data_IF_783240243743
#
_entry.id   IF_783240243743
#
_cell.length_a   1.000
_cell.length_b   1.000
_cell.length_c   1.000
_cell.angle_alpha   90.00
_cell.angle_beta   90.00
_cell.angle_gamma   90.00
#
_symmetry.space_group_name_H-M   'P 1'
#
loop_
_entity.id
_entity.type
_entity.pdbx_description
1 polymer ?
#
# COMPACT_ATOMS: atom_id res chain seq x y z
N UNK A 1 -20.71 9.17 35.09
CA UNK A 1 -20.79 7.75 35.07
C UNK A 1 -21.14 7.76 33.42
N UNK A 2 -20.56 7.18 32.15
CA UNK A 2 -20.40 7.51 31.45
C UNK A 2 -19.80 8.53 30.34
N UNK A 3 -18.88 8.79 30.43
CA UNK A 3 -17.26 9.08 29.64
C UNK A 3 -16.69 7.99 28.82
N UNK A 4 -17.04 6.71 28.82
CA UNK A 4 -16.42 5.85 28.03
C UNK A 4 -17.12 5.47 26.63
N UNK A 5 -18.50 6.24 26.87
CA UNK A 5 -19.61 6.09 25.44
C UNK A 5 -19.28 7.05 24.10
N UNK A 6 -18.10 7.88 24.10
CA UNK A 6 -17.52 8.51 22.80
C UNK A 6 -16.44 8.34 22.73
N UNK A 7 -15.46 7.63 22.62
CA UNK A 7 -14.44 7.49 22.07
C UNK A 7 -14.69 6.77 20.50
N UNK A 8 -14.64 7.83 19.52
CA UNK A 8 -14.79 7.66 18.00
C UNK A 8 -13.16 6.43 17.72
N UNK A 9 -14.07 5.44 17.53
CA UNK A 9 -13.29 4.16 16.81
C UNK A 9 -12.36 4.69 15.41
N UNK A 10 -11.46 4.16 15.67
CA UNK A 10 -10.25 4.25 14.02
C UNK A 10 -11.10 3.99 13.02
N UNK A 11 -10.91 4.49 11.88
CA UNK A 11 -11.40 3.85 10.48
C UNK A 11 -10.67 3.09 9.74
N UNK A 12 -9.12 2.81 10.61
CA UNK A 12 -8.63 1.61 10.20
C UNK A 12 -8.98 0.20 10.71
N UNK A 13 -8.70 -0.33 10.09
CA UNK A 13 -8.93 -2.05 10.25
C UNK A 13 -8.11 -2.66 11.37
N UNK A 14 -8.39 -3.52 12.47
CA UNK A 14 -7.66 -4.13 13.48
C UNK A 14 -6.31 -4.94 12.67
N UNK A 15 -5.36 -4.53 13.15
CA UNK A 15 -4.02 -4.92 12.25
C UNK A 15 -4.06 -7.00 12.93
N UNK A 16 -4.71 -7.52 12.15
CA UNK A 16 -4.36 -8.99 12.34
C UNK A 16 -3.66 -9.21 10.81
N UNK A 17 -3.46 -11.26 11.09
CA UNK A 17 -2.91 -11.62 9.67
C UNK A 17 -3.45 -11.51 8.56
N UNK A 18 -5.07 -11.97 8.85
CA UNK A 18 -6.01 -11.59 7.63
C UNK A 18 -5.79 -9.82 6.93
N UNK A 19 -5.38 -8.71 7.32
CA UNK A 19 -5.03 -7.76 7.66
C UNK A 19 -3.80 -7.48 6.60
N UNK A 20 -2.91 -8.68 6.70
CA UNK A 20 -1.56 -8.74 5.98
C UNK A 20 -1.63 -9.10 4.54
N UNK A 21 -2.39 -10.27 4.82
CA UNK A 21 -2.71 -11.57 3.78
C UNK A 21 -3.50 -10.38 2.57
N UNK A 22 -4.45 -9.67 3.04
CA UNK A 22 -5.47 -8.98 2.23
C UNK A 22 -4.74 -7.23 1.46
N UNK A 23 -3.34 -7.03 2.77
CA UNK A 23 -2.92 -5.50 2.10
C UNK A 23 -1.90 -6.50 1.34
N UNK A 24 -1.22 -7.21 0.91
CA UNK A 24 -0.26 -8.18 0.14
C UNK A 24 -1.27 -7.84 -1.41
N UNK A 25 -2.52 -8.90 -0.93
CA UNK A 25 -3.06 -9.14 -2.22
C UNK A 25 -3.27 -7.84 -2.91
N UNK A 26 -3.88 -6.64 -2.06
CA UNK A 26 -3.67 -5.29 -2.64
C UNK A 26 -2.93 -4.61 -3.30
N UNK A 27 -1.80 -4.88 -2.68
CA UNK A 27 -0.40 -3.97 -3.36
C UNK A 27 -0.24 -5.29 -4.30
N UNK A 28 -0.28 -5.94 -4.59
CA UNK A 28 0.16 -7.11 -5.97
C UNK A 28 -0.93 -6.32 -6.90
N UNK A 29 -2.51 -6.60 -6.72
CA UNK A 29 -3.47 -6.32 -7.31
C UNK A 29 -3.25 -4.52 -8.05
N UNK A 30 -2.36 -3.85 -7.09
CA UNK A 30 -2.52 -2.59 -7.42
C UNK A 30 -1.35 -2.44 -8.48
N UNK A 31 -0.05 -3.15 -8.65
CA UNK A 31 0.73 -3.49 -9.86
C UNK A 31 0.06 -4.11 -10.81
N UNK A 32 -0.91 -5.50 -11.37
CA UNK A 32 -1.07 -5.98 -11.94
C UNK A 32 -2.56 -4.87 -12.49
N UNK A 33 -3.26 -4.37 -12.08
CA UNK A 33 -4.12 -3.29 -12.52
C UNK A 33 -3.63 -1.99 -12.78
N UNK A 34 -2.65 -1.37 -12.07
CA UNK A 34 -2.20 -0.12 -12.72
C UNK A 34 -1.54 -0.35 -14.10
N UNK A 35 -0.44 -1.57 -14.02
CA UNK A 35 0.07 -2.14 -15.39
C UNK A 35 -1.15 -2.20 -16.80
N UNK A 36 -2.04 -3.09 -16.30
CA UNK A 36 -3.67 -3.53 -17.23
C UNK A 36 -4.11 -1.91 -17.68
N UNK A 37 -4.42 -0.94 -17.31
CA UNK A 37 -4.33 0.49 -17.82
C UNK A 37 -3.57 1.19 -18.56
N UNK A 38 -2.03 1.39 -17.90
CA UNK A 38 -0.60 1.86 -18.40
C UNK A 38 -0.41 1.64 -19.74
N UNK A 39 -0.13 -0.23 -19.74
CA UNK A 39 0.06 -0.84 -20.54
C UNK A 39 -0.10 -1.64 -21.70
N UNK A 40 -1.67 -2.57 -20.67
CA UNK A 40 -2.29 -3.60 -21.53
C UNK A 40 -3.55 -2.81 -22.32
N UNK A 41 -4.36 -1.74 -22.04
CA UNK A 41 -4.95 -1.07 -22.63
C UNK A 41 -4.26 0.24 -22.83
N UNK A 42 -3.02 0.41 -23.28
CA UNK A 42 -2.28 1.30 -24.50
C UNK A 42 -2.48 2.80 -23.70
N UNK A 43 -3.15 2.90 -22.51
CA UNK A 43 -3.32 4.46 -22.07
C UNK A 43 -2.01 5.94 -21.72
N UNK A 44 -0.99 4.70 -21.45
CA UNK A 44 0.27 5.12 -20.87
C UNK A 44 0.35 5.77 -19.92
N UNK A 45 1.32 5.83 -18.70
CA UNK A 45 1.61 6.22 -17.59
C UNK A 45 0.70 7.62 -16.97
N UNK A 46 0.75 8.57 -17.60
CA UNK A 46 0.30 9.95 -17.54
C UNK A 46 -1.28 9.84 -17.06
N UNK A 47 -1.99 9.67 -18.38
CA UNK A 47 -3.62 9.47 -18.31
C UNK A 47 -4.15 8.58 -17.08
N UNK A 48 -3.40 7.15 -17.15
CA UNK A 48 -4.14 6.35 -15.95
C UNK A 48 -3.46 6.74 -14.86
N UNK A 49 -2.57 7.50 -14.01
CA UNK A 49 -1.95 8.26 -13.21
C UNK A 49 -3.21 8.89 -13.08
N UNK A 50 -3.73 9.59 -13.50
CA UNK A 50 -4.50 11.30 -13.83
C UNK A 50 -6.47 10.24 -13.06
N UNK A 51 -6.76 8.92 -13.77
CA UNK A 51 -7.71 8.14 -13.50
C UNK A 51 -7.95 7.89 -12.35
N UNK A 52 -6.59 6.99 -12.30
CA UNK A 52 -6.12 6.14 -10.56
C UNK A 52 -6.21 7.35 -9.87
N UNK A 53 -5.90 8.94 -9.92
CA UNK A 53 -5.86 10.14 -8.83
C UNK A 53 -7.14 10.78 -8.83
N UNK A 54 -7.80 10.41 -9.85
CA UNK A 54 -9.30 10.66 -9.60
C UNK A 54 -9.83 9.59 -8.65
N UNK A 55 -10.03 8.73 -9.09
CA UNK A 55 -10.87 7.63 -7.98
C UNK A 55 -9.99 7.16 -6.71
N UNK A 56 -8.79 7.72 -6.48
CA UNK A 56 -7.95 8.06 -4.81
C UNK A 56 -9.15 8.97 -4.65
N UNK A 57 -9.00 9.92 -4.87
CA UNK A 57 -9.53 11.30 -4.38
C UNK A 57 -10.93 11.53 -3.96
N UNK A 58 -11.68 10.59 -4.54
CA UNK A 58 -13.07 10.10 -4.27
C UNK A 58 -13.35 9.18 -3.20
N UNK A 59 -12.09 8.52 -3.42
CA UNK A 59 -12.22 7.06 -2.34
C UNK A 59 -11.78 7.66 -1.15
N UNK A 60 -11.18 8.58 -0.96
CA UNK A 60 -10.76 9.49 0.11
C UNK A 60 -11.59 10.42 0.83
N UNK A 61 -12.65 11.37 -0.53
CA UNK A 61 -13.71 12.09 0.35
C UNK A 61 -14.40 11.21 1.47
N UNK A 62 -15.14 10.13 0.57
CA UNK A 62 -16.32 8.80 0.78
C UNK A 62 -15.45 8.24 1.96
N UNK A 63 -13.94 8.12 2.32
CA UNK A 63 -13.79 7.48 3.90
C UNK A 63 -14.11 8.42 4.76
N UNK A 64 -12.89 9.82 4.25
CA UNK A 64 -13.18 11.14 4.99
C UNK A 64 -14.51 11.32 5.88
N UNK A 65 -15.71 11.08 5.13
CA UNK A 65 -17.46 11.14 5.46
C UNK A 65 -18.13 10.16 6.19
N UNK A 66 -17.46 9.21 5.90
CA UNK A 66 -18.03 8.17 6.82
C UNK A 66 -17.92 8.51 8.23
N UNK A 67 -18.91 7.98 8.78
CA UNK A 67 -19.11 7.66 10.13
C UNK A 67 -18.07 7.06 10.86
N UNK A 68 -18.13 5.69 10.29
CA UNK A 68 -17.78 5.03 11.37
C UNK A 68 -16.91 4.12 10.30
N UNK A 69 -15.96 3.14 10.69
CA UNK A 69 -15.44 2.26 9.66
C UNK A 69 -16.14 1.28 8.98
N UNK A 70 -15.77 0.87 7.38
CA UNK A 70 -16.34 -0.16 6.35
C UNK A 70 -15.79 -0.18 5.95
N UNK A 71 -15.33 -1.51 6.08
CA UNK A 71 -13.91 -2.55 5.34
C UNK A 71 -13.72 -2.02 3.88
N UNK A 72 -15.01 -2.16 3.55
CA UNK A 72 -15.02 -2.01 1.74
C UNK A 72 -14.35 -0.82 1.41
N UNK A 73 -15.03 0.62 2.09
CA UNK A 73 -14.65 1.90 1.78
C UNK A 73 -13.09 1.92 1.86
N UNK A 74 -12.64 1.54 2.68
CA UNK A 74 -11.14 1.04 3.14
C UNK A 74 -10.74 0.23 2.33
N UNK A 75 -10.39 -0.85 1.91
CA UNK A 75 -9.81 -1.85 0.78
C UNK A 75 -9.87 -1.14 -0.48
N UNK A 76 -10.87 -0.33 -0.86
CA UNK A 76 -11.15 0.22 -1.89
C UNK A 76 -10.29 1.10 -2.04
N UNK A 77 -10.06 2.03 -0.71
CA UNK A 77 -9.32 3.09 -0.93
C UNK A 77 -7.77 2.68 -1.12
N UNK A 78 -7.63 1.65 -0.35
CA UNK A 78 -6.39 1.21 0.01
C UNK A 78 -6.16 0.75 -1.90
N UNK A 79 -6.98 0.16 -2.99
CA UNK A 79 -6.55 -0.23 -4.15
C UNK A 79 -6.16 1.12 -4.44
N UNK A 80 -6.82 2.54 -4.78
CA UNK A 80 -6.76 3.24 -5.64
C UNK A 80 -6.11 3.69 -5.16
N UNK A 81 -5.07 4.24 -3.87
CA UNK A 81 -4.04 4.18 -3.24
C UNK A 81 -2.99 3.82 -3.92
N UNK A 82 -2.85 2.10 -3.87
CA UNK A 82 -1.52 1.31 -4.56
C UNK A 82 -1.57 1.73 -6.24
N UNK A 83 -2.59 1.14 -6.64
CA UNK A 83 -3.12 1.75 -8.41
C UNK A 83 -2.55 3.01 -9.09
N UNK A 84 -2.67 4.02 -7.76
CA UNK A 84 -2.28 5.84 -8.38
C UNK A 84 -0.92 5.68 -8.01
N UNK A 85 -0.43 5.00 -6.72
CA UNK A 85 1.06 4.50 -6.45
C UNK A 85 2.06 3.91 -7.62
N UNK A 86 1.71 3.08 -8.53
CA UNK A 86 2.06 2.29 -9.75
C UNK A 86 2.53 3.35 -10.45
N UNK A 87 1.43 3.94 -10.84
CA UNK A 87 1.45 4.19 -12.34
C UNK A 87 2.30 5.50 -12.47
N UNK A 88 2.19 6.26 -10.89
CA UNK A 88 3.03 8.09 -10.69
C UNK A 88 4.68 7.53 -10.67
N UNK A 89 4.63 6.38 -9.98
CA UNK A 89 6.31 5.97 -9.91
C UNK A 89 6.95 5.70 -11.06
N UNK A 90 6.11 5.01 -11.92
CA UNK A 90 6.35 4.50 -13.69
C UNK A 90 6.92 5.47 -14.57
N UNK A 91 5.60 6.93 -14.07
CA UNK A 91 5.57 8.32 -14.99
C UNK A 91 6.47 9.00 -14.57
N UNK A 92 7.08 9.22 -12.90
CA UNK A 92 8.19 9.62 -12.98
C UNK A 92 9.48 9.01 -12.78
N UNK A 93 9.72 7.81 -13.20
CA UNK A 93 11.02 6.76 -13.60
C UNK A 93 11.09 6.67 -14.64
N UNK A 94 10.25 6.03 -15.50
CA UNK A 94 10.09 6.08 -17.54
C UNK A 94 10.16 6.82 -17.79
N UNK A 95 8.90 8.05 -17.69
CA UNK A 95 8.65 9.47 -18.58
C UNK A 95 9.16 10.09 -18.22
N UNK A 96 9.71 10.59 -17.07
CA UNK A 96 10.09 11.95 -16.88
C UNK A 96 11.87 12.07 -16.50
N UNK A 97 12.45 10.17 -16.50
CA UNK A 97 14.16 10.01 -16.70
C UNK A 97 14.45 10.29 -15.62
N UNK A 98 13.56 10.45 -14.27
CA UNK A 98 14.16 10.79 -13.11
C UNK A 98 15.06 9.27 -11.83
N UNK A 99 14.83 8.56 -13.07
CA UNK A 99 15.42 6.77 -12.86
C UNK A 99 15.04 6.29 -11.39
N UNK A 100 15.35 4.92 -11.00
CA UNK A 100 14.40 4.54 -9.88
C UNK A 100 15.43 5.09 -8.54
N UNK A 101 16.31 5.19 -8.69
CA UNK A 101 17.00 5.54 -7.47
C UNK A 101 17.01 6.76 -7.30
N UNK A 102 16.56 7.84 -8.11
CA UNK A 102 16.01 9.23 -7.63
C UNK A 102 14.96 9.49 -7.27
N UNK A 103 13.87 8.70 -8.00
CA UNK A 103 12.60 9.05 -7.18
C UNK A 103 12.48 8.03 -5.81
N UNK A 104 13.02 7.35 -5.86
CA UNK A 104 12.80 5.85 -4.39
C UNK A 104 13.61 7.33 -3.52
N UNK A 105 14.71 8.38 -3.66
CA UNK A 105 15.28 8.36 -2.47
C UNK A 105 14.32 10.24 -2.46
N UNK A 106 13.90 10.51 -3.12
CA UNK A 106 12.65 11.69 -3.40
C UNK A 106 11.44 11.22 -2.41
N UNK A 107 11.45 9.66 -2.72
CA UNK A 107 9.93 9.37 -2.10
C UNK A 107 9.96 8.83 -0.85
N UNK A 108 11.33 8.49 -0.66
CA UNK A 108 11.58 8.53 0.93
C UNK A 108 11.58 9.73 1.49
N UNK A 109 12.50 10.63 1.04
CA UNK A 109 12.19 12.08 1.83
C UNK A 109 10.93 12.14 2.28
N UNK A 110 10.19 12.70 1.33
CA UNK A 110 8.61 12.50 1.23
C UNK A 110 7.76 11.92 2.19
N UNK A 111 8.23 10.60 2.16
CA UNK A 111 7.64 10.11 2.71
C UNK A 111 8.00 10.19 4.55
N UNK A 112 9.26 10.08 4.61
CA UNK A 112 9.57 10.25 6.28
C UNK A 112 9.02 12.00 6.92
N UNK A 113 9.13 13.24 5.75
CA UNK A 113 8.32 14.54 6.00
C UNK A 113 7.00 14.17 6.77
N UNK A 114 6.39 13.75 5.71
CA UNK A 114 4.64 13.79 5.95
C UNK A 114 4.26 12.68 7.46
N UNK A 115 5.31 11.83 7.80
CA UNK A 115 5.36 11.08 9.33
C UNK A 115 5.76 12.18 9.97
N UNK A 116 6.74 12.89 10.12
CA UNK A 116 7.37 13.64 11.07
C UNK A 116 6.20 15.06 11.10
N UNK A 117 5.75 15.29 9.72
CA UNK A 117 4.63 16.39 10.24
C UNK A 117 3.62 16.05 11.24
N UNK A 118 2.71 14.36 10.42
CA UNK A 118 2.12 14.00 11.28
C UNK A 118 2.07 13.49 12.75
N UNK A 119 3.33 13.56 13.03
CA UNK A 119 3.88 13.14 14.36
C UNK A 119 3.56 14.93 15.45
N UNK A 120 4.42 15.58 14.55
CA UNK A 120 4.52 16.94 15.33
C UNK A 120 2.97 17.78 15.38
N UNK A 121 2.22 17.33 14.76
CA UNK A 121 0.92 18.26 14.64
C UNK A 121 0.04 17.40 15.23
N UNK A 122 -0.01 16.37 15.54
CA UNK A 122 -0.88 15.21 16.11
C UNK A 122 -0.94 14.69 17.67
N UNK A 123 0.74 14.57 17.88
CA UNK A 123 1.38 14.24 18.38
C UNK A 123 1.62 12.26 18.09
N UNK A 124 1.05 11.97 17.90
CA UNK A 124 0.86 10.31 17.63
C UNK A 124 1.14 10.20 15.63
N UNK A 125 1.28 8.84 15.61
CA UNK A 125 1.15 8.23 14.07
C UNK A 125 0.36 6.89 14.47
N UNK A 126 -0.16 7.11 15.48
CA UNK A 126 -0.36 5.45 16.13
C UNK A 126 -1.99 5.57 15.01
N UNK A 127 -2.25 3.83 14.32
CA UNK A 127 -3.18 3.46 13.43
C UNK A 127 -4.53 3.88 13.95
N UNK A 128 -4.55 3.81 14.90
CA UNK A 128 -5.86 3.76 16.23
C UNK A 128 -6.06 4.87 16.44
N UNK A 129 -5.37 5.68 16.41
CA UNK A 129 -6.08 7.52 16.44
C UNK A 129 -6.50 8.28 15.18
N UNK A 130 -6.49 7.10 14.17
CA UNK A 130 -7.07 7.60 12.78
C UNK A 130 -8.68 7.69 12.91
N UNK A 131 -9.26 8.58 13.56
CA UNK A 131 -10.74 9.01 13.79
C UNK A 131 -11.27 10.48 13.43
N UNK A 132 -9.81 10.68 12.86
CA UNK A 132 -10.57 12.63 12.61
C UNK A 132 -10.06 12.83 11.51
N UNK A 133 -10.87 13.85 10.33
CA UNK A 133 -10.45 14.20 9.14
C UNK A 133 -9.51 14.73 9.27
N UNK A 134 -8.70 14.92 9.53
CA UNK A 134 -7.12 15.83 10.04
C UNK A 134 -6.30 14.18 10.28
N UNK A 135 -6.13 13.81 10.71
CA UNK A 135 -5.59 12.28 10.76
C UNK A 135 -5.97 11.34 9.53
N UNK A 136 -7.17 11.29 9.10
CA UNK A 136 -6.89 10.50 8.29
C UNK A 136 -6.50 11.32 6.94
N UNK A 137 -6.55 12.66 6.56
CA UNK A 137 -5.76 12.93 5.61
C UNK A 137 -4.33 12.75 5.73
N UNK A 138 -3.48 13.20 6.73
CA UNK A 138 -2.31 12.46 7.02
C UNK A 138 -1.98 11.15 6.27
N UNK A 139 -2.72 10.34 6.93
CA UNK A 139 -2.76 8.65 7.04
C UNK A 139 -2.67 8.59 5.54
N UNK A 140 -3.79 9.24 4.54
CA UNK A 140 -3.88 8.84 3.12
C UNK A 140 -2.93 9.19 2.30
N UNK A 141 -2.32 10.78 3.13
CA UNK A 141 -0.90 11.30 2.20
C UNK A 141 0.27 10.47 2.88
N UNK A 142 -0.09 10.00 3.91
CA UNK A 142 1.83 8.97 4.31
C UNK A 142 1.08 7.26 3.46
N UNK A 143 0.10 7.14 3.15
CA UNK A 143 -0.17 5.99 2.72
C UNK A 143 0.79 6.29 0.83
N UNK A 144 -0.47 6.96 0.30
CA UNK A 144 -0.09 7.84 -1.03
C UNK A 144 1.67 7.54 -1.11
N UNK A 145 2.34 8.33 -0.40
CA UNK A 145 3.82 8.18 -0.76
C UNK A 145 4.39 6.78 -0.22
N UNK A 146 3.90 6.42 0.48
CA UNK A 146 4.24 4.93 1.07
C UNK A 146 4.57 4.12 -0.12
N UNK A 147 2.98 3.74 -1.18
CA UNK A 147 2.74 3.16 -2.27
C UNK A 147 3.39 3.28 -2.68
N UNK A 148 3.51 4.89 -3.67
CA UNK A 148 5.01 5.08 -4.46
C UNK A 148 6.09 5.07 -4.71
N UNK A 149 6.47 5.17 -3.30
CA UNK A 149 8.18 4.48 -3.00
C UNK A 149 7.61 3.22 -2.81
N UNK A 150 6.94 2.30 -3.09
CA UNK A 150 6.89 0.68 -2.75
C UNK A 150 7.63 0.28 -4.22
N UNK A 151 6.60 0.84 -5.51
CA UNK A 151 6.70 0.52 -6.48
C UNK A 151 8.25 1.51 -6.91
N UNK A 152 8.21 2.00 -6.92
CA UNK A 152 10.11 2.58 -7.31
C UNK A 152 11.02 1.85 -6.45
N UNK A 153 10.49 1.73 -4.89
CA UNK A 153 12.16 -0.03 -5.00
C UNK A 153 11.67 -1.13 -5.32
N UNK A 154 10.68 -1.55 -5.47
CA UNK A 154 10.36 -3.00 -5.79
C UNK A 154 11.18 -3.34 -7.65
N UNK A 155 10.82 -1.70 -8.01
CA UNK A 155 11.92 -1.87 -9.69
C UNK A 155 13.14 -1.99 -9.22
N UNK A 156 13.22 -0.98 -8.40
CA UNK A 156 15.14 -0.62 -7.78
C UNK A 156 15.74 -1.90 -7.93
N UNK A 157 14.88 -2.54 -7.00
CA UNK A 157 15.81 -3.70 -6.58
C UNK A 157 15.49 -5.43 -7.65
N UNK A 158 15.01 -5.23 -8.21
CA UNK A 158 14.05 -6.30 -8.93
C UNK A 158 15.25 -5.25 -10.31
N UNK A 159 15.42 -4.78 -11.17
CA UNK A 159 15.72 -4.19 -12.58
C UNK A 159 17.47 -3.53 -11.85
N UNK A 160 17.02 -2.68 -11.12
CA UNK A 160 18.71 -1.78 -11.29
C UNK A 160 19.36 -2.70 -9.96
N UNK A 161 19.07 -3.24 -8.92
CA UNK A 161 20.45 -4.15 -8.39
C UNK A 161 20.22 -5.20 -8.98
N UNK A 162 19.65 -5.94 -9.73
CA UNK A 162 19.55 -7.24 -10.47
C UNK A 162 19.28 -8.32 -9.74
N UNK A 163 18.24 -8.58 -8.65
CA UNK A 163 17.88 -9.00 -8.18
C UNK A 163 16.63 -10.42 -8.82
N UNK A 164 16.09 -9.64 -9.86
CA UNK A 164 14.99 -10.14 -10.64
C UNK A 164 13.92 -9.85 -9.07
N UNK A 165 12.73 -10.61 -9.82
CA UNK A 165 11.52 -10.45 -8.98
C UNK A 165 11.71 -11.40 -8.13
N UNK A 166 11.68 -12.61 -8.24
CA UNK A 166 11.80 -13.93 -7.15
C UNK A 166 12.72 -13.40 -5.62
N UNK A 167 14.12 -12.62 -5.99
CA UNK A 167 15.19 -12.15 -5.22
C UNK A 167 14.50 -11.15 -4.24
N UNK A 168 13.99 -10.21 -5.61
CA UNK A 168 13.62 -9.16 -4.64
C UNK A 168 12.00 -9.42 -3.56
N UNK A 169 11.27 -10.47 -3.69
CA UNK A 169 10.53 -11.30 -3.47
C UNK A 169 10.95 -11.73 -2.05
N UNK A 170 11.87 -12.27 -2.24
CA UNK A 170 12.58 -13.61 -0.84
C UNK A 170 13.44 -12.07 0.16
N UNK A 171 14.15 -10.94 -0.62
CA UNK A 171 14.24 -9.94 0.31
C UNK A 171 13.33 -9.32 1.09
N UNK A 172 12.33 -8.80 0.23
CA UNK A 172 11.34 -8.32 1.10
C UNK A 172 10.26 -9.09 1.90
N UNK A 173 9.98 -9.98 1.95
CA UNK A 173 9.48 -10.91 2.04
C UNK A 173 10.07 -11.73 3.28
N UNK A 174 11.75 -12.02 4.01
CA UNK A 174 12.60 -12.11 4.49
C UNK A 174 12.61 -10.94 5.78
N UNK A 175 12.57 -9.53 5.36
CA UNK A 175 12.22 -8.40 6.13
C UNK A 175 11.09 -8.48 6.75
N UNK A 176 10.20 -8.48 6.26
CA UNK A 176 8.65 -8.72 6.57
C UNK A 176 8.76 -10.18 8.05
N UNK A 177 9.09 -10.98 7.80
CA UNK A 177 9.32 -11.99 8.34
C UNK A 177 10.25 -11.96 9.79
N UNK A 178 11.48 -11.01 9.69
CA UNK A 178 12.27 -10.38 10.59
C UNK A 178 11.21 -9.58 11.67
N UNK A 179 10.23 -9.10 10.90
CA UNK A 179 9.67 -7.50 11.46
C UNK A 179 8.34 -8.60 12.26
N UNK A 180 7.97 -9.34 11.41
CA UNK A 180 7.17 -10.71 12.24
C UNK A 180 7.45 -10.96 13.39
N UNK A 181 8.87 -11.77 13.56
CA UNK A 181 9.56 -12.23 14.64
C UNK A 181 9.88 -11.06 15.64
N UNK A 182 10.29 -10.13 15.04
CA UNK A 182 10.32 -8.43 16.28
C UNK A 182 9.27 -8.62 16.90
N UNK A 183 8.37 -8.70 16.06
CA UNK A 183 6.61 -8.14 17.13
C UNK A 183 6.66 -9.69 18.23
N UNK A 184 7.07 -10.72 17.61
CA UNK A 184 6.76 -11.80 18.79
C UNK A 184 7.50 -11.67 19.88
N UNK A 185 9.21 -11.36 19.72
CA UNK A 185 10.11 -11.47 20.57
C UNK A 185 10.96 -10.56 21.39
N UNK A 186 10.03 -9.24 20.88
CA UNK A 186 11.05 -7.84 21.44
C UNK A 186 9.96 -6.68 22.04
N UNK A 187 10.26 -5.92 22.77
CA UNK A 187 9.78 -4.60 23.11
C UNK A 187 9.89 -3.54 21.80
N UNK A 188 9.84 -3.88 20.85
CA UNK A 188 9.90 -2.67 20.12
C UNK A 188 8.60 -2.07 19.43
N UNK A 189 8.36 -0.87 19.31
CA UNK A 189 7.24 0.05 19.13
C UNK A 189 6.46 -0.68 18.49
N UNK A 190 5.48 -0.97 19.13
CA UNK A 190 4.02 -1.36 17.80
C UNK A 190 3.86 -0.69 16.21
N UNK A 191 3.63 0.49 16.68
CA UNK A 191 3.91 1.50 15.85
C UNK A 191 4.54 1.70 14.88
N UNK A 192 6.00 1.77 15.20
CA UNK A 192 7.41 1.69 14.20
C UNK A 192 6.90 0.01 13.61
N UNK A 193 6.87 -1.07 14.25
CA UNK A 193 6.40 -2.16 13.50
C UNK A 193 5.84 -2.30 12.38
N UNK A 194 4.85 -1.75 12.76
CA UNK A 194 3.28 -1.29 11.75
C UNK A 194 4.16 -0.91 10.65
N UNK A 195 4.43 0.57 10.78
CA UNK A 195 4.76 1.44 9.50
C UNK A 195 6.08 0.47 8.73
N UNK A 196 6.97 -0.01 9.59
CA UNK A 196 8.12 -0.58 8.98
C UNK A 196 7.12 -1.84 7.93
N UNK A 197 6.56 -2.72 8.58
CA UNK A 197 5.53 -3.33 7.67
C UNK A 197 4.66 -3.16 6.02
N UNK A 198 4.41 -2.41 6.79
CA UNK A 198 3.30 -0.79 5.81
C UNK A 198 4.23 -0.73 5.11
N UNK A 199 5.27 -0.44 4.74
CA UNK A 199 5.72 0.38 4.28
C UNK A 199 6.52 -0.82 2.52
N UNK A 200 6.86 -2.00 3.72
CA UNK A 200 7.66 -3.01 3.17
C UNK A 200 6.41 -4.22 2.06
N UNK A 201 5.17 -4.26 3.12
CA UNK A 201 4.30 -4.97 2.21
C UNK A 201 4.37 -4.27 1.16
N UNK A 202 4.33 -3.27 0.47
CA UNK A 202 4.17 -2.29 -1.11
C UNK A 202 4.73 -3.03 -1.89
N UNK A 203 6.64 -2.87 -1.72
CA UNK A 203 7.42 -3.36 -2.71
C UNK A 203 7.38 -4.93 -3.13
N UNK A 204 7.43 -5.77 -1.87
CA UNK A 204 6.55 -6.89 -1.31
C UNK A 204 5.82 -7.44 -3.23
N UNK A 205 4.65 -6.35 -2.70
CA UNK A 205 3.29 -6.59 -3.74
C UNK A 205 3.56 -6.26 -5.20
N UNK A 206 4.26 -5.30 -5.27
CA UNK A 206 4.96 -4.78 -6.88
C UNK A 206 5.74 -5.60 -7.58
N UNK A 207 6.53 -6.53 -6.72
CA UNK A 207 7.57 -7.64 -7.48
C UNK A 207 6.92 -8.84 -7.28
N UNK A 208 6.12 -9.10 -6.61
CA UNK A 208 4.91 -9.89 -6.80
C UNK A 208 4.08 -10.03 -7.94
N UNK A 209 3.86 -8.76 -8.55
CA UNK A 209 2.99 -8.32 -9.44
C UNK A 209 3.34 -8.34 -11.20
N UNK A 210 4.41 -7.84 -10.82
CA UNK A 210 5.27 -8.35 -12.14
C UNK A 210 5.78 -9.83 -11.95
N UNK A 211 6.37 -10.68 -11.40
CA UNK A 211 6.48 -11.43 -11.07
C UNK A 211 5.16 -12.61 -11.95
N UNK A 212 4.18 -11.74 -11.76
CA UNK A 212 3.10 -12.92 -12.36
C UNK A 212 2.71 -12.31 -13.65
N UNK A 213 3.21 -10.99 -14.30
CA UNK A 213 2.50 -10.59 -15.05
C UNK A 213 3.64 -10.56 -16.21
N UNK A 214 4.91 -10.13 -15.78
CA UNK A 214 6.09 -10.01 -16.90
C UNK A 214 6.52 -11.06 -17.83
N UNK A 215 7.05 -11.29 -19.45
CA UNK A 215 7.21 -12.14 -19.78
C UNK A 215 8.63 -12.63 -19.00
N UNK A 216 8.36 -14.03 -19.81
CA UNK A 216 9.52 -15.36 -18.91
C UNK A 216 11.04 -14.72 -18.98
N UNK A 217 11.32 -14.18 -20.31
CA UNK A 217 12.22 -13.71 -20.29
C UNK A 217 13.19 -12.69 -19.72
N UNK A 218 12.00 -12.36 -18.71
CA UNK A 218 12.38 -10.87 -17.73
C UNK A 218 12.04 -11.37 -16.71
N UNK A 219 11.92 -13.19 -16.53
CA UNK A 219 11.64 -13.41 -15.16
C UNK A 219 10.29 -13.91 -14.41
N UNK A 220 9.42 -13.58 -15.14
CA UNK A 220 8.10 -13.60 -14.86
C UNK A 220 7.33 -15.23 -15.39
N UNK A 221 5.86 -14.76 -15.40
CA UNK A 221 5.10 -15.86 -15.55
C UNK A 221 3.99 -15.76 -16.81
N UNK A 222 4.37 -14.62 -17.17
CA UNK A 222 3.40 -14.23 -17.96
C UNK A 222 2.30 -14.07 -18.05
N UNK A 223 1.96 -14.28 -17.20
CA UNK A 223 0.01 -14.66 -17.14
C UNK A 223 -0.63 -13.32 -17.24
N UNK A 224 -1.75 -12.97 -17.89
CA UNK A 224 -2.75 -11.88 -18.33
C UNK A 224 -2.59 -11.00 -17.21
N UNK A 225 -2.68 -9.34 -17.71
CA UNK A 225 -2.81 -8.85 -16.75
C UNK A 225 -4.49 -9.08 -15.79
N UNK A 226 -4.80 -8.89 -17.25
CA UNK A 226 -6.80 -9.03 -16.66
C UNK A 226 -6.57 -9.99 -15.90
N UNK A 227 -6.48 -11.22 -16.50
CA UNK A 227 -6.68 -12.55 -15.29
C UNK A 227 -6.41 -12.29 -13.98
N UNK A 228 -4.60 -12.23 -14.05
CA UNK A 228 -4.19 -12.19 -12.58
C UNK A 228 -4.61 -10.58 -11.37
N UNK A 229 -4.89 -9.65 -12.28
CA UNK A 229 -6.40 -8.81 -11.31
C UNK A 229 -7.39 -9.04 -10.96
N UNK A 230 -8.44 -9.71 -12.15
CA UNK A 230 -9.23 -10.52 -11.37
C UNK A 230 -9.39 -10.99 -10.29
N UNK A 231 -8.61 -12.50 -10.57
CA UNK A 231 -8.23 -13.07 -9.54
C UNK A 231 -7.79 -12.67 -8.32
N UNK A 232 -7.00 -11.60 -7.97
CA UNK A 232 -7.01 -10.82 -7.24
C UNK A 232 -7.58 -9.98 -6.21
N UNK A 233 -9.18 -9.65 -7.31
CA UNK A 233 -9.67 -9.14 -6.72
C UNK A 233 -11.20 -9.94 -5.70
N UNK A 234 -11.19 -11.03 -6.64
CA UNK A 234 -11.88 -12.25 -6.07
C UNK A 234 -11.10 -12.27 -4.82
N UNK A 235 -9.94 -12.71 -4.63
CA UNK A 235 -9.05 -13.26 -3.00
C UNK A 235 -9.86 -12.05 -2.13
N UNK A 236 -9.24 -11.13 -2.24
CA UNK A 236 -9.69 -9.71 -1.85
C UNK A 236 -10.95 -10.08 -1.31
N UNK A 237 -12.19 -9.85 -2.14
CA UNK A 237 -13.13 -10.12 -1.97
C UNK A 237 -13.62 -11.50 -1.15
N UNK A 238 -13.27 -12.09 -1.40
CA UNK A 238 -13.38 -13.53 -0.44
C UNK A 238 -13.18 -13.25 0.93
N UNK A 239 -11.90 -12.90 1.30
CA UNK A 239 -11.20 -12.53 2.69
C UNK A 239 -12.09 -11.03 3.37
N UNK A 240 -12.45 -10.35 2.28
CA UNK A 240 -13.38 -9.31 3.18
C UNK A 240 -14.45 -9.86 3.60
N UNK A 241 -14.95 -11.12 2.70
CA UNK A 241 -16.64 -11.24 3.11
C UNK A 241 -16.34 -12.33 4.52
N UNK A 242 -15.46 -13.44 4.67
CA UNK A 242 -15.51 -14.49 4.84
C UNK A 242 -14.85 -14.17 6.45
N UNK A 243 -14.04 -13.38 6.64
CA UNK A 243 -12.80 -13.14 7.41
C UNK A 243 -13.77 -11.50 7.99
N UNK A 244 -14.28 -11.61 9.67
CA UNK A 244 -14.63 -10.85 9.90
C UNK A 244 -13.48 -9.32 10.37
N UNK A 245 -14.42 -8.00 9.52
CA UNK A 245 -12.98 -7.26 10.19
C UNK A 245 -13.46 -5.97 10.86
N UNK A 246 -12.79 -5.20 11.93
CA UNK A 246 -13.20 -4.46 12.70
C UNK A 246 -12.15 -3.51 12.97
N UNK A 247 -12.44 -2.33 13.61
CA UNK A 247 -11.98 -1.13 13.66
C UNK A 247 -10.96 -1.06 14.53
N UNK A 248 -9.99 -0.46 14.53
CA UNK A 248 -8.91 -0.66 15.05
C UNK A 248 -9.33 -0.49 16.84
N UNK A 249 -9.11 -0.76 18.03
CA UNK A 249 -9.80 -0.38 19.23
C UNK A 249 -8.45 0.21 20.24
N UNK A 250 -7.02 -0.42 19.81
CA UNK A 250 -6.13 -0.07 21.14
C UNK A 250 -5.28 -0.18 20.14
N UNK A 251 -3.76 0.79 20.97
CA UNK A 251 -2.18 0.17 20.53
C UNK A 251 -1.90 -0.92 20.97
N UNK A 252 -1.33 -1.70 19.98
CA UNK A 252 -0.68 -3.02 20.34
C UNK A 252 0.39 -2.55 20.67
#
# INVERSE_FOLDING_TARGET
>A
MNDQANQTLSKVPEVTLIFWIIKIAATTLGETGGDTLSMSMDLGYLLSTGIFAALFAVAVIVQIGAKKFRPVIYWFTIIATTTVGTTLADFADRSLGIGYAGGTTMLLILLGLSLFLWHRTLGTISVESVSTPKAEIFYWVTIMFSQTLGTALGDWTADSAGMGYLGSAALFGGVLALLALAYWKTMVSRTLLFWAAFILTRPLGAVLGDFLDKPHDQGGLALSRFSATAVLLLLMGACIALFPQRAAQKAH
#
